data_IF_460726213342
#
_entry.id   IF_460726213342
#
_cell.length_a   1.000
_cell.length_b   1.000
_cell.length_c   1.000
_cell.angle_alpha   90.00
_cell.angle_beta   90.00
_cell.angle_gamma   90.00
#
_symmetry.space_group_name_H-M   'P 1'
#
loop_
_entity.id
_entity.type
_entity.pdbx_description
1 polymer ?
#
# COMPACT_ATOMS: atom_id res chain seq x y z
N UNK A 1 10.86 -6.00 6.10
CA UNK A 1 11.23 -6.02 4.42
C UNK A 1 10.07 -5.73 3.50
N UNK A 2 10.79 -5.20 2.54
CA UNK A 2 9.84 -4.43 1.61
C UNK A 2 8.79 -4.88 0.62
N UNK A 3 7.18 -4.85 0.71
CA UNK A 3 6.36 -5.19 0.34
C UNK A 3 6.84 -5.14 -1.53
N UNK A 4 6.18 -6.41 -2.26
CA UNK A 4 6.73 -6.31 -3.68
C UNK A 4 5.19 -6.60 -4.66
N UNK A 5 4.80 -6.52 -5.76
CA UNK A 5 3.61 -6.89 -6.65
C UNK A 5 3.82 -7.93 -6.55
N UNK A 6 4.59 -9.07 -6.24
CA UNK A 6 4.23 -10.24 -5.96
C UNK A 6 4.01 -10.85 -4.52
N UNK A 7 4.55 -10.25 -3.51
CA UNK A 7 4.23 -10.54 -2.39
C UNK A 7 3.86 -9.20 -1.33
N UNK A 8 2.79 -9.05 -1.27
CA UNK A 8 2.21 -7.86 -0.89
C UNK A 8 1.13 -8.49 0.48
N UNK A 9 0.54 -7.69 1.67
CA UNK A 9 -0.36 -8.27 2.39
C UNK A 9 -1.77 -8.83 2.20
N UNK A 10 -2.24 -9.61 2.33
CA UNK A 10 -3.72 -9.89 2.02
C UNK A 10 -4.54 -9.04 2.39
N UNK A 11 -4.56 -8.00 2.64
CA UNK A 11 -5.17 -6.62 3.29
C UNK A 11 -5.49 -6.06 1.67
N UNK A 12 -4.22 -5.97 0.89
CA UNK A 12 -4.27 -5.47 -0.20
C UNK A 12 -4.69 -6.72 -1.54
N UNK A 13 -4.81 -7.80 -1.34
CA UNK A 13 -5.01 -8.57 -2.23
C UNK A 13 -6.46 -8.66 -3.16
N UNK A 14 -7.30 -7.74 -2.52
CA UNK A 14 -8.67 -7.20 -2.91
C UNK A 14 -8.79 -6.22 -3.61
N UNK A 15 -7.51 -4.93 -3.87
CA UNK A 15 -7.04 -4.04 -4.34
C UNK A 15 -6.64 -4.24 -5.95
N UNK A 16 -7.65 -3.50 -6.55
CA UNK A 16 -7.00 -3.44 -8.12
C UNK A 16 -5.47 -3.28 -8.19
N UNK A 17 -5.01 -3.86 -9.18
CA UNK A 17 -3.71 -4.36 -9.75
C UNK A 17 -2.96 -2.27 -9.61
N UNK A 18 -3.53 -1.31 -10.02
CA UNK A 18 -3.16 -0.20 -9.94
C UNK A 18 -3.14 0.37 -8.69
N UNK A 19 -4.18 0.17 -7.96
CA UNK A 19 -4.20 0.84 -6.32
C UNK A 19 -3.60 -0.32 -5.76
N UNK A 20 -3.14 -0.97 -5.72
CA UNK A 20 -1.97 -2.22 -5.39
C UNK A 20 -0.78 -2.09 -5.21
N UNK A 21 -0.70 -1.63 -6.33
CA UNK A 21 0.84 -1.09 -6.85
C UNK A 21 1.40 0.15 -5.89
N UNK A 22 0.16 1.33 -6.35
CA UNK A 22 0.66 2.33 -5.29
C UNK A 22 0.26 2.26 -4.54
N UNK A 23 -0.19 1.49 -3.28
CA UNK A 23 -0.28 1.07 -2.00
C UNK A 23 1.43 0.40 -1.61
N UNK A 24 1.72 -0.67 -2.16
CA UNK A 24 2.89 -0.89 -2.32
C UNK A 24 3.97 -0.12 -1.74
N UNK A 25 4.38 1.13 -3.19
CA UNK A 25 4.88 2.04 -2.95
C UNK A 25 5.21 3.00 -1.50
N UNK A 26 3.66 3.17 -1.14
CA UNK A 26 3.68 4.16 -0.05
C UNK A 26 4.19 3.45 0.99
N UNK A 27 3.22 1.97 1.35
CA UNK A 27 3.46 1.51 2.54
C UNK A 27 5.27 1.31 2.29
N UNK A 28 5.74 1.14 1.89
CA UNK A 28 7.67 0.30 1.51
C UNK A 28 8.32 2.03 1.83
N UNK A 29 7.43 3.07 1.76
CA UNK A 29 7.89 4.63 2.18
C UNK A 29 8.10 4.79 3.99
N UNK A 30 6.74 4.04 4.13
CA UNK A 30 5.89 4.42 5.50
C UNK A 30 7.08 3.57 5.95
N UNK A 31 7.06 2.27 5.92
CA UNK A 31 8.32 1.92 6.35
C UNK A 31 9.51 2.45 6.90
N UNK A 32 10.24 2.52 5.86
CA UNK A 32 11.40 3.45 5.51
C UNK A 32 11.30 4.76 6.70
N UNK A 33 10.06 5.34 6.83
CA UNK A 33 10.07 6.36 7.87
C UNK A 33 9.88 5.77 8.75
N UNK A 34 10.30 4.12 9.48
CA UNK A 34 9.99 3.59 10.62
C UNK A 34 8.56 3.99 11.47
N UNK A 35 7.54 3.69 10.45
CA UNK A 35 6.04 3.43 10.91
C UNK A 35 6.03 2.17 10.87
N UNK A 36 5.07 1.76 11.63
CA UNK A 36 4.69 0.34 12.36
C UNK A 36 4.20 -0.38 11.09
N UNK A 37 3.56 -1.40 10.35
CA UNK A 37 3.57 -2.11 9.28
C UNK A 37 1.99 -2.07 9.31
N UNK A 38 1.37 -2.49 10.02
CA UNK A 38 0.09 -2.28 10.35
C UNK A 38 -0.88 -1.20 10.10
N UNK A 39 0.19 0.17 10.40
CA UNK A 39 -0.41 1.47 10.57
C UNK A 39 0.25 1.94 8.79
N UNK A 40 1.16 1.42 7.85
CA UNK A 40 2.04 1.71 6.59
C UNK A 40 0.68 1.36 6.03
N UNK A 41 0.43 -0.10 6.06
CA UNK A 41 -0.46 -0.93 5.39
C UNK A 41 -1.88 0.11 4.91
N UNK A 42 -2.10 0.31 6.36
CA UNK A 42 -3.46 0.68 6.35
C UNK A 42 -3.56 2.30 5.30
N UNK A 43 -2.75 3.39 6.17
CA UNK A 43 -1.93 4.53 5.55
C UNK A 43 -2.16 4.62 3.73
N UNK A 44 -1.18 3.27 3.41
CA UNK A 44 -0.93 2.74 1.76
C UNK A 44 -2.21 2.61 1.37
N UNK A 45 -3.18 1.79 1.76
CA UNK A 45 -4.07 1.70 1.12
C UNK A 45 -5.59 2.93 1.20
N UNK A 46 -5.89 3.39 1.73
CA UNK A 46 -6.25 4.75 1.96
C UNK A 46 -6.26 5.64 1.06
N UNK A 47 -4.62 5.94 0.80
CA UNK A 47 -4.25 6.83 0.12
C UNK A 47 -4.01 6.45 -1.31
N UNK A 48 -4.07 5.38 -1.45
CA UNK A 48 -3.84 4.55 -3.27
C UNK A 48 -5.46 4.68 -3.59
N UNK A 49 -6.00 3.99 -2.82
CA UNK A 49 -7.68 4.48 -3.04
C UNK A 49 -8.17 5.90 -3.28
N UNK A 50 -7.64 6.63 -2.76
CA UNK A 50 -7.90 7.99 -3.09
C UNK A 50 -7.38 8.62 -4.24
N UNK A 51 -6.55 8.26 -4.61
CA UNK A 51 -6.10 8.37 -6.00
C UNK A 51 -6.89 7.54 -6.81
N UNK A 52 -6.80 6.58 -6.94
CA UNK A 52 -8.02 6.23 -7.57
C UNK A 52 -9.36 6.18 -8.15
N UNK A 53 -10.08 6.77 -6.94
CA UNK A 53 -11.63 7.69 -7.57
C UNK A 53 -11.56 8.97 -8.01
N UNK A 54 -9.87 10.09 -7.87
CA UNK A 54 -9.87 10.73 -8.56
C UNK A 54 -9.38 11.07 -10.05
N UNK A 55 -9.82 10.08 -10.64
CA UNK A 55 -9.46 9.58 -11.83
C UNK A 55 -10.58 9.82 -12.91
#
# INVERSE_FOLDING_TARGET
MPWTKSNYPDSMKNLDTSTRNKAIEIANKLLEEGYEEGRAIAIAIDQAKKEQNSK
#
